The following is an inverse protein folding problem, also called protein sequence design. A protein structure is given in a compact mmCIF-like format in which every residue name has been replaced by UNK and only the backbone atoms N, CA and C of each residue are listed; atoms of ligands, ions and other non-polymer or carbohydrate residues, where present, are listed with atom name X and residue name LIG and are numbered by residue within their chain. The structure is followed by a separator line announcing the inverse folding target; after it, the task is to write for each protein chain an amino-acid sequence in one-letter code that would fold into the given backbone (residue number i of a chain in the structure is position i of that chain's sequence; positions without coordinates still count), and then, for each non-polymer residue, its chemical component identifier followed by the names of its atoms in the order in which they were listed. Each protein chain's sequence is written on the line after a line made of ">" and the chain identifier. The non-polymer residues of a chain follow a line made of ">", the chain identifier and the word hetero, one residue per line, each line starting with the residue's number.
data_IF_440103360676
#
_entry.id   IF_440103360676
#
_cell.length_a   1.000
_cell.length_b   1.000
_cell.length_c   1.000
_cell.angle_alpha   90.00
_cell.angle_beta   90.00
_cell.angle_gamma   90.00
#
_symmetry.space_group_name_H-M   'P 1'
#
loop_
_entity.id
_entity.type
_entity.pdbx_description
1 polymer ?
#
# COMPACT_ATOMS: atom_id res chain seq x y z
N UNK A 1 -19.29 -3.72 -16.43
CA UNK A 1 -19.61 -3.94 -14.55
C UNK A 1 -18.56 -4.43 -13.86
N UNK A 2 -18.00 -3.76 -12.92
CA UNK A 2 -17.67 -4.00 -12.11
C UNK A 2 -17.03 -5.73 -11.60
N UNK A 3 -15.65 -5.64 -11.71
CA UNK A 3 -15.30 -7.56 -11.17
C UNK A 3 -15.58 -8.09 -10.46
N UNK A 4 -15.32 -7.25 -9.25
CA UNK A 4 -14.56 -7.59 -7.80
C UNK A 4 -15.36 -6.34 -6.87
N UNK A 5 -15.31 -5.20 -7.38
CA UNK A 5 -15.86 -4.16 -6.20
C UNK A 5 -17.44 -4.44 -6.62
N UNK A 6 -18.54 -3.85 -5.23
CA UNK A 6 -19.86 -3.67 -5.92
C UNK A 6 -20.19 -2.14 -6.33
N UNK A 7 -21.05 -1.92 -7.05
CA UNK A 7 -21.35 -0.21 -7.29
C UNK A 7 -21.19 1.06 -6.21
N UNK A 8 -21.55 0.20 -5.31
CA UNK A 8 -21.88 0.35 -4.07
C UNK A 8 -20.54 0.82 -3.92
N UNK A 9 -19.38 0.06 -3.86
CA UNK A 9 -17.99 0.18 -2.97
C UNK A 9 -17.33 1.26 -3.83
N UNK A 10 -17.96 1.14 -5.16
CA UNK A 10 -16.50 2.31 -6.59
C UNK A 10 -17.45 3.82 -5.79
N UNK A 11 -18.76 3.96 -5.58
CA UNK A 11 -19.46 5.32 -5.35
C UNK A 11 -18.75 5.33 -3.66
N UNK A 12 -18.65 4.60 -2.77
CA UNK A 12 -18.04 5.32 -1.36
C UNK A 12 -16.62 5.47 -1.77
N UNK A 13 -15.79 5.09 -2.22
CA UNK A 13 -14.28 5.07 -2.93
C UNK A 13 -14.53 6.64 -3.69
N UNK A 14 -15.16 6.44 -4.49
CA UNK A 14 -15.21 8.11 -5.14
C UNK A 14 -15.52 9.18 -4.15
N UNK A 15 -16.70 9.07 -3.20
CA UNK A 15 -16.77 10.21 -1.86
C UNK A 15 -16.00 10.26 -1.50
N UNK A 16 -15.31 9.24 -0.89
CA UNK A 16 -14.49 9.34 0.87
C UNK A 16 -13.46 8.91 0.17
N UNK A 17 -12.91 8.50 -0.93
CA UNK A 17 -11.09 8.60 -1.21
C UNK A 17 -10.71 6.94 -0.95
N UNK A 18 -10.77 6.22 0.12
CA UNK A 18 -10.57 5.37 -0.15
C UNK A 18 -11.80 4.50 0.19
N UNK A 19 -11.26 2.61 0.59
CA UNK A 19 -12.26 1.92 0.58
C UNK A 19 -11.21 0.87 1.59
N UNK A 20 -11.99 0.27 2.19
CA UNK A 20 -11.60 -0.55 3.39
C UNK A 20 -12.64 -1.09 4.05
N UNK A 21 -12.54 -2.49 4.66
CA UNK A 21 -11.62 -3.60 4.05
C UNK A 21 -12.33 -4.46 2.46
N UNK A 22 -11.20 -4.60 1.60
CA UNK A 22 -11.14 -5.31 0.26
C UNK A 22 -10.30 -6.53 0.51
N UNK A 23 -11.57 -7.96 0.57
CA UNK A 23 -10.91 -9.37 0.50
C UNK A 23 -9.82 -9.40 -0.47
N UNK A 24 -8.85 -9.90 -0.05
CA UNK A 24 -7.44 -10.04 -1.49
C UNK A 24 -6.61 -11.03 -1.21
N UNK A 25 -6.24 -11.23 0.03
CA UNK A 25 -5.71 -12.83 0.13
C UNK A 25 -6.13 -13.09 1.41
N UNK A 26 -5.93 -14.42 1.41
CA UNK A 26 -6.45 -15.87 2.40
C UNK A 26 -5.37 -15.24 3.46
N UNK A 27 -5.47 -15.65 4.97
CA UNK A 27 -4.71 -15.39 6.34
C UNK A 27 -3.83 -16.45 5.56
N UNK A 28 -3.37 -17.87 5.29
CA UNK A 28 -2.33 -18.28 4.98
C UNK A 28 -1.69 -17.97 3.94
N UNK A 29 -2.19 -16.95 2.89
CA UNK A 29 -1.61 -16.46 2.16
C UNK A 29 -0.55 -14.87 2.37
N UNK A 30 -1.56 -14.56 3.11
CA UNK A 30 -0.74 -13.18 4.35
C UNK A 30 0.55 -13.30 5.08
N UNK A 31 0.25 -14.79 5.49
CA UNK A 31 1.24 -15.20 6.76
C UNK A 31 2.39 -16.29 5.71
N UNK A 32 2.07 -16.63 4.22
CA UNK A 32 3.22 -16.50 3.52
C UNK A 32 3.70 -15.83 3.00
N UNK A 33 3.03 -14.80 2.58
CA UNK A 33 3.55 -13.40 2.15
C UNK A 33 4.74 -13.22 3.28
N UNK A 34 4.61 -12.96 4.93
CA UNK A 34 5.04 -12.45 5.96
C UNK A 34 6.26 -13.52 6.17
N UNK A 35 6.24 -14.48 5.90
CA UNK A 35 7.58 -15.71 5.97
C UNK A 35 8.67 -15.58 4.66
N UNK A 36 7.91 -14.94 3.82
CA UNK A 36 9.24 -14.58 2.90
C UNK A 36 9.55 -13.04 2.75
N UNK A 37 8.92 -12.19 3.40
CA UNK A 37 9.41 -10.61 3.45
C UNK A 37 10.67 -10.93 4.77
N UNK A 38 9.97 -12.15 6.22
CA UNK A 38 11.31 -12.40 6.98
C UNK A 38 12.74 -13.14 6.43
N UNK A 39 12.32 -13.88 4.93
CA UNK A 39 13.39 -14.28 4.82
C UNK A 39 14.05 -13.66 4.33
N UNK A 40 13.25 -12.79 3.19
CA UNK A 40 14.04 -11.65 2.96
C UNK A 40 15.00 -10.51 3.45
N UNK A 41 14.56 -9.97 4.80
CA UNK A 41 15.28 -9.74 5.69
C UNK A 41 16.58 -9.70 6.59
N UNK A 42 16.66 -11.63 6.28
CA UNK A 42 17.47 -12.53 6.32
C UNK A 42 18.59 -11.97 5.62
N UNK A 43 18.39 -12.14 4.83
CA UNK A 43 19.15 -12.09 3.34
C UNK A 43 20.07 -10.86 3.19
N UNK A 44 19.13 -9.69 3.68
CA UNK A 44 19.70 -8.09 3.57
C UNK A 44 20.30 -7.86 4.64
N UNK A 45 20.70 -8.75 5.70
CA UNK A 45 21.57 -8.31 7.06
C UNK A 45 20.37 -7.74 8.05
N UNK A 46 19.19 -7.28 8.31
CA UNK A 46 18.02 -7.35 9.35
C UNK A 46 16.82 -6.88 8.49
N UNK A 47 15.86 -6.56 9.79
CA UNK A 47 15.01 -5.98 9.07
C UNK A 47 15.22 -4.70 8.20
N UNK A 48 14.09 -4.61 7.47
CA UNK A 48 13.84 -3.28 6.52
C UNK A 48 14.24 -2.28 6.91
N UNK A 49 14.06 -2.15 8.24
CA UNK A 49 13.27 -0.79 9.34
C UNK A 49 15.26 -0.20 9.99
N UNK A 50 16.02 -1.60 10.04
CA UNK A 50 17.01 -1.41 10.61
C UNK A 50 17.84 -0.35 9.97
N UNK A 51 18.82 0.62 10.70
CA UNK A 51 19.54 1.34 9.84
C UNK A 51 20.82 0.68 9.66
N UNK A 52 21.27 -0.71 9.62
CA UNK A 52 22.15 -1.55 9.34
C UNK A 52 21.53 -2.18 7.83
N UNK A 53 20.47 -1.79 7.41
CA UNK A 53 19.67 -2.63 5.96
C UNK A 53 19.70 -1.31 4.91
N UNK A 54 20.21 -1.42 3.58
CA UNK A 54 20.12 -1.07 2.62
C UNK A 54 18.45 -0.10 2.37
N UNK A 55 18.71 1.13 2.76
CA UNK A 55 17.13 1.86 2.53
C UNK A 55 16.32 1.29 1.02
N UNK A 56 17.67 1.10 0.09
CA UNK A 56 16.55 0.58 -1.14
C UNK A 56 15.64 -0.45 -1.34
N UNK A 57 16.11 -1.48 -0.15
CA UNK A 57 15.17 -2.74 0.11
C UNK A 57 14.03 -2.37 0.53
N UNK A 58 13.43 -0.97 0.74
CA UNK A 58 12.11 -0.70 1.40
C UNK A 58 11.18 -0.85 0.49
N UNK A 59 11.76 0.07 -0.86
CA UNK A 59 10.37 0.08 -2.10
C UNK A 59 11.31 -0.34 -3.39
N UNK A 60 10.18 -0.95 -4.19
CA UNK A 60 10.17 -1.32 -5.70
C UNK A 60 10.60 -2.63 -6.17
N UNK A 61 10.57 -3.32 -4.51
CA UNK A 61 10.87 -4.55 -4.07
C UNK A 61 10.54 -6.12 -5.40
N UNK A 62 8.83 -5.45 -6.09
CA UNK A 62 8.91 -6.27 -7.16
C UNK A 62 9.17 -6.31 -8.43
N UNK A 63 10.47 -5.58 -8.65
CA UNK A 63 11.50 -5.79 -9.39
C UNK A 63 12.64 -6.70 -9.05
N UNK A 64 12.98 -6.87 -7.23
CA UNK A 64 13.34 -7.49 -7.34
C UNK A 64 13.51 -8.93 -7.12
N UNK A 65 11.90 -8.97 -6.05
CA UNK A 65 11.46 -10.49 -5.82
C UNK A 65 10.22 -10.97 -6.66
N UNK A 66 10.78 -12.17 -7.01
CA UNK A 66 9.32 -12.86 -8.09
C UNK A 66 8.11 -13.26 -7.70
N UNK A 67 7.78 -13.51 -6.24
CA UNK A 67 6.35 -13.31 -5.49
C UNK A 67 6.31 -11.88 -5.29
N UNK A 68 6.71 -11.07 -5.17
CA UNK A 68 6.30 -9.60 -5.14
C UNK A 68 5.71 -9.12 -6.17
N UNK A 69 6.48 -9.59 -7.46
CA UNK A 69 6.23 -9.12 -8.61
C UNK A 69 4.65 -10.20 -8.98
N UNK A 70 4.78 -11.06 -8.41
CA UNK A 70 3.03 -12.24 -8.57
C UNK A 70 1.86 -11.34 -7.57
N UNK A 71 2.74 -11.07 -6.55
CA UNK A 71 1.75 -10.23 -5.81
C UNK A 71 1.07 -8.57 -6.60
N UNK A 72 1.51 -8.45 -6.78
CA UNK A 72 1.47 -7.03 -7.66
C UNK A 72 0.63 -7.21 -9.02
N UNK A 73 0.26 -8.57 -9.48
CA UNK A 73 -0.24 -9.34 -10.23
C UNK A 73 -1.65 -10.06 -9.91
N UNK A 74 -1.73 -9.78 -8.88
CA UNK A 74 -2.47 -10.93 -8.09
C UNK A 74 -4.11 -10.27 -8.70
N UNK A 75 -5.07 -11.59 -8.84
CA UNK A 75 -6.54 -11.27 -10.11
C UNK A 75 -7.40 -10.36 -8.90
N UNK A 76 -7.55 -10.54 -7.58
CA UNK A 76 -8.80 -10.05 -6.85
C UNK A 76 -7.71 -8.65 -6.21
N UNK A 77 -6.56 -8.32 -6.33
CA UNK A 77 -5.75 -7.16 -6.41
C UNK A 77 -6.22 -6.23 -7.81
N UNK A 78 -5.78 -6.84 -8.69
CA UNK A 78 -5.62 -5.93 -10.07
C UNK A 78 -7.52 -6.06 -10.44
N UNK A 79 -8.56 -6.81 -10.60
CA UNK A 79 -9.68 -6.05 -10.37
C UNK A 79 -10.39 -5.57 -9.39
N UNK A 80 -9.89 -5.21 -8.20
CA UNK A 80 -10.26 -4.63 -7.71
C UNK A 80 -9.76 -2.67 -7.96
N UNK A 81 -8.85 -2.83 -8.57
CA UNK A 81 -7.86 -1.68 -8.67
C UNK A 81 -8.58 -1.18 -10.31
N UNK A 82 -8.73 -2.10 -11.32
CA UNK A 82 -9.53 -2.17 -12.89
C UNK A 82 -10.58 -1.60 -12.55
N UNK A 83 -11.59 -2.35 -11.59
CA UNK A 83 -12.97 -1.27 -11.20
C UNK A 83 -13.06 0.09 -11.36
N UNK A 84 -11.45 0.70 -10.32
CA UNK A 84 -12.07 2.14 -10.33
C UNK A 84 -10.91 2.72 -10.71
N UNK A 85 -9.60 2.45 -11.85
CA UNK A 85 -9.26 3.41 -12.99
C UNK A 85 -9.50 2.50 -14.50
N UNK A 86 -9.79 1.21 -14.27
CA UNK A 86 -9.89 0.89 -15.72
C UNK A 86 -8.65 -0.08 -16.32
N UNK A 87 -8.85 -0.64 -17.21
CA UNK A 87 -7.82 -2.07 -17.56
C UNK A 87 -6.67 -1.50 -17.67
N UNK A 88 -6.03 -0.38 -18.24
CA UNK A 88 -5.23 -0.12 -17.92
C UNK A 88 -4.18 0.20 -16.98
N UNK A 89 -3.63 -0.51 -16.27
CA UNK A 89 -2.72 -0.81 -14.46
C UNK A 89 -1.27 -0.80 -15.00
N UNK A 90 -0.67 0.38 -14.74
CA UNK A 90 1.05 0.26 -14.41
C UNK A 90 1.18 0.34 -12.69
N UNK A 91 1.97 -1.03 -12.46
CA UNK A 91 2.76 -0.89 -11.61
C UNK A 91 3.75 0.11 -11.07
N UNK A 92 3.43 1.45 -10.71
CA UNK A 92 4.26 2.30 -10.47
C UNK A 92 5.87 1.95 -9.61
N UNK A 93 5.13 1.69 -8.27
CA UNK A 93 5.78 1.46 -7.04
C UNK A 93 5.56 0.09 -6.23
N UNK A 94 6.18 -0.37 -5.32
CA UNK A 94 5.95 -1.07 -4.36
C UNK A 94 6.57 -0.63 -3.07
N UNK A 95 5.65 -0.82 -1.87
CA UNK A 95 6.99 0.09 -0.41
C UNK A 95 6.06 -0.89 0.87
N UNK A 96 7.35 -1.62 1.32
CA UNK A 96 6.99 -1.84 2.63
C UNK A 96 7.07 -0.91 3.92
N UNK A 97 5.80 -1.25 4.45
CA UNK A 97 5.22 -0.07 5.40
C UNK A 97 5.19 -1.42 6.98
N UNK A 98 6.24 -0.97 7.37
CA UNK A 98 6.68 -1.97 8.39
C UNK A 98 6.93 -1.19 9.93
N UNK A 99 5.78 -1.87 10.70
CA UNK A 99 5.73 -0.84 12.04
C UNK A 99 6.64 -2.19 13.00
N UNK A 100 7.81 -1.62 13.58
CA UNK A 100 8.02 -2.35 15.06
C UNK A 100 7.72 -2.26 16.56
N UNK A 101 7.55 -3.32 16.79
CA UNK A 101 7.04 -2.93 18.11
C UNK A 101 7.58 -2.01 19.09
N UNK A 102 6.86 -0.43 19.60
CA UNK A 102 7.23 0.28 20.29
C UNK A 102 7.99 1.51 19.42
N UNK A 103 7.92 0.90 18.57
CA UNK A 103 8.46 1.93 17.05
C UNK A 103 8.09 4.25 17.29
N UNK A 104 8.64 4.72 17.69
CA UNK A 104 8.64 6.16 17.73
C UNK A 104 8.11 6.52 16.14
N UNK A 105 8.44 6.10 14.92
CA UNK A 105 7.85 6.27 13.87
C UNK A 105 6.42 6.39 13.58
N UNK A 106 6.35 7.72 13.27
CA UNK A 106 4.71 8.24 12.77
C UNK A 106 4.86 9.06 11.37
N UNK A 107 3.93 8.85 10.71
CA UNK A 107 3.86 8.60 9.67
C UNK A 107 2.66 9.84 9.61
N UNK A 108 3.20 11.15 9.36
CA UNK A 108 1.85 12.33 9.38
C UNK A 108 0.97 12.66 8.44
N UNK A 109 0.34 13.31 8.80
CA UNK A 109 -0.91 13.25 7.55
C UNK A 109 -0.34 13.81 6.18
N UNK A 110 -0.63 12.92 5.18
CA UNK A 110 0.18 13.40 3.73
C UNK A 110 -1.07 12.73 2.79
N UNK A 111 -0.51 13.38 1.54
CA UNK A 111 -0.57 12.74 0.22
C UNK A 111 0.12 12.21 -0.38
N UNK A 112 0.01 10.35 -1.09
CA UNK A 112 1.24 9.87 -1.74
C UNK A 112 1.59 10.83 -2.72
N UNK A 113 0.60 11.22 -4.04
CA UNK A 113 0.70 12.21 -5.16
C UNK A 113 2.04 12.99 -4.44
N UNK A 114 2.21 13.83 -3.45
CA UNK A 114 3.48 14.69 -2.90
C UNK A 114 5.01 14.18 -3.38
N UNK A 115 4.58 12.01 -3.16
CA UNK A 115 6.60 11.73 -3.18
C UNK A 115 6.43 11.05 -4.38
N UNK A 116 5.30 10.69 -4.89
CA UNK A 116 5.30 9.80 -7.08
C UNK A 116 6.32 10.99 -7.91
N UNK A 117 5.81 12.59 -7.73
CA UNK A 117 5.95 13.19 -8.86
C UNK A 117 5.02 13.09 -9.72
N UNK A 118 4.12 12.21 -9.89
CA UNK A 118 3.07 12.12 -11.33
C UNK A 118 2.12 13.07 -11.34
N UNK A 119 1.80 12.96 -12.80
CA UNK A 119 0.17 13.86 -12.76
C UNK A 119 -0.62 13.43 -14.02
N UNK A 120 -1.66 13.23 -13.96
CA UNK A 120 -2.18 13.53 -13.08
C UNK A 120 -2.37 13.21 -11.36
N UNK A 121 -3.15 13.61 -10.93
CA UNK A 121 -3.00 12.84 -9.00
C UNK A 121 -4.08 11.77 -8.87
N UNK A 122 -4.22 10.99 -10.03
CA UNK A 122 -5.31 9.98 -10.38
C UNK A 122 -4.79 8.28 -10.15
N UNK A 123 -3.40 8.24 -9.19
CA UNK A 123 -3.19 6.57 -8.53
C UNK A 123 -3.85 6.25 -7.76
N UNK A 124 -4.17 4.97 -7.71
CA UNK A 124 -4.43 4.20 -6.91
C UNK A 124 -3.42 3.17 -6.11
N UNK A 125 -3.57 3.32 -4.37
CA UNK A 125 -2.66 2.53 -4.12
C UNK A 125 -3.03 1.77 -3.15
N UNK A 126 -2.70 0.31 -3.37
CA UNK A 126 -3.74 -1.00 -2.98
C UNK A 126 -2.48 -1.34 -1.64
N UNK A 127 -2.97 -1.03 -0.67
CA UNK A 127 -2.23 -1.71 0.55
C UNK A 127 -2.27 -2.80 1.19
N UNK A 128 -1.94 -3.92 1.43
CA UNK A 128 -2.21 -5.04 1.92
C UNK A 128 -1.40 -5.50 3.31
N UNK A 129 -2.34 -5.74 4.10
CA UNK A 129 -1.80 -6.10 5.50
C UNK A 129 -1.66 -7.51 5.61
N UNK A 130 -0.09 -7.64 5.20
CA UNK A 130 0.45 -9.24 6.08
C UNK A 130 0.00 -9.18 7.20
N UNK A 131 -0.18 -8.72 8.09
CA UNK A 131 -0.55 -8.58 10.25
C UNK A 131 -1.61 -8.11 10.27
N UNK A 132 -2.47 -8.53 11.18
CA UNK A 132 -3.51 -7.62 11.70
C UNK A 132 -3.69 -5.96 11.55
N UNK A 133 -3.56 -5.17 11.04
CA UNK A 133 -3.66 -3.73 11.79
C UNK A 133 -4.63 -3.14 12.58
N UNK A 134 -4.42 -3.06 13.42
CA UNK A 134 -5.08 -2.29 14.63
C UNK A 134 -4.78 -0.94 15.10
N UNK A 135 -5.72 -0.18 15.76
CA UNK A 135 -5.25 1.19 16.61
C UNK A 135 -4.14 1.45 17.03
N UNK A 136 -3.63 -0.19 17.62
CA UNK A 136 -2.92 0.26 19.16
C UNK A 136 -1.30 -0.56 18.50
N UNK A 137 -1.14 -1.25 16.27
CA UNK A 137 -0.14 -1.48 16.40
C UNK A 137 0.07 -0.70 14.97
N UNK A 138 -0.83 0.74 14.64
CA UNK A 138 -0.33 1.69 13.65
C UNK A 138 -1.45 1.36 12.45
N UNK A 139 -2.55 1.23 12.45
CA UNK A 139 -3.46 0.83 11.19
C UNK A 139 -3.29 2.24 10.70
N UNK A 140 -3.69 2.31 9.04
CA UNK A 140 -3.81 3.50 8.50
C UNK A 140 -4.75 4.46 9.06
N UNK A 141 -5.12 5.77 8.95
CA UNK A 141 -6.33 6.57 9.06
C UNK A 141 -6.20 7.59 8.00
N UNK A 142 -7.12 7.50 7.56
CA UNK A 142 -8.11 8.46 6.67
C UNK A 142 -8.68 9.65 6.48
N UNK A 143 -9.08 10.71 5.88
CA UNK A 143 -9.73 11.67 6.14
C UNK A 143 -10.64 11.79 4.92
N UNK A 144 -12.09 11.46 5.08
CA UNK A 144 -12.53 11.28 3.86
C UNK A 144 -13.05 12.44 3.15
N UNK A 145 -12.88 12.03 1.75
CA UNK A 145 -13.69 13.17 1.03
C UNK A 145 -12.22 13.92 0.61
N UNK A 146 -10.79 13.77 1.65
CA UNK A 146 -9.80 15.09 1.33
C UNK A 146 -9.23 14.79 -0.20
N UNK A 147 -9.54 13.91 -0.59
CA UNK A 147 -8.91 13.86 -2.40
C UNK A 147 -9.73 14.84 -3.10
N UNK A 148 -10.83 15.60 -2.65
CA UNK A 148 -12.07 16.30 -3.53
C UNK A 148 -11.11 17.87 -3.63
N UNK A 149 -10.68 17.60 -2.67
CA UNK A 149 -9.17 19.08 -3.02
C UNK A 149 -7.99 19.57 -3.57
N UNK A 150 -8.16 18.35 -4.35
CA UNK A 150 -6.37 18.02 -4.71
C UNK A 150 -5.10 18.02 -3.87
N UNK A 151 -4.26 18.25 -4.78
CA UNK A 151 -3.13 18.33 -4.01
C UNK A 151 -2.56 19.63 -2.96
N UNK A 152 -2.62 19.42 -1.80
CA UNK A 152 -2.23 20.48 -0.75
C UNK A 152 -0.52 20.57 -0.85
N UNK A 153 -0.24 21.57 -0.44
CA UNK A 153 1.15 21.67 -0.01
C UNK A 153 1.25 21.26 1.21
N UNK A 154 2.66 20.83 0.87
CA UNK A 154 3.11 19.55 1.84
C UNK A 154 4.42 20.53 2.49
N UNK A 155 4.48 20.39 3.81
CA UNK A 155 6.02 20.52 4.23
C UNK A 155 6.30 19.85 5.21
N UNK A 156 7.44 18.82 5.02
CA UNK A 156 7.97 17.92 5.80
C UNK A 156 8.18 18.52 7.27
N UNK A 157 8.10 18.03 8.57
CA UNK A 157 7.47 18.75 9.87
C UNK A 157 8.92 19.78 9.99
N UNK A 158 8.78 20.94 10.23
CA UNK A 158 9.83 21.85 11.53
C UNK A 158 9.84 21.15 12.71
#
# INVERSE_FOLDING_TARGET
>A
MPKKLSPAQVESYERDGFLSPVAALSREEAAACLRKLEAFEATVGGPLTSDGTDARYRSRTHVLLSWVHSLTRHPAILDAVEDLIGPNILVYTSTWFIKEPESAAIAAWHQDATYFGLRPYVHVTAWLALTDATAENGCMEFLPGSHHGGQRPHRAGV
#
